data_IF_806926299365
#
_entry.id   IF_806926299365
#
_cell.length_a   1.000
_cell.length_b   1.000
_cell.length_c   1.000
_cell.angle_alpha   90.00
_cell.angle_beta   90.00
_cell.angle_gamma   90.00
#
_symmetry.space_group_name_H-M   'P 1'
#
loop_
_entity.id
_entity.type
_entity.pdbx_description
1 polymer ?
#
# COMPACT_ATOMS: atom_id res chain seq x y z
N UNK A 1 -24.55 35.57 -37.34
CA UNK A 1 -22.98 35.76 -37.34
C UNK A 1 -22.29 34.89 -36.14
N UNK A 2 -23.12 34.32 -35.11
CA UNK A 2 -22.30 33.72 -33.62
C UNK A 2 -22.22 32.41 -33.95
N UNK A 3 -23.14 31.48 -34.72
CA UNK A 3 -22.57 30.33 -34.85
C UNK A 3 -20.96 29.89 -35.64
N UNK A 4 -20.66 30.55 -36.43
CA UNK A 4 -19.34 30.01 -37.14
C UNK A 4 -18.35 30.17 -36.07
N UNK A 5 -18.38 31.12 -35.16
CA UNK A 5 -17.36 31.26 -34.48
C UNK A 5 -17.03 30.00 -32.94
N UNK A 6 -18.36 29.40 -32.87
CA UNK A 6 -18.18 28.42 -31.83
C UNK A 6 -17.91 26.96 -32.55
N UNK A 7 -18.28 26.97 -33.83
CA UNK A 7 -17.44 26.02 -34.88
C UNK A 7 -16.23 26.01 -34.71
N UNK A 8 -15.55 26.91 -35.20
CA UNK A 8 -13.88 27.41 -35.35
C UNK A 8 -13.22 26.83 -33.85
N UNK A 9 -13.93 27.54 -32.49
CA UNK A 9 -13.65 27.17 -31.46
C UNK A 9 -13.43 25.39 -31.42
N UNK A 10 -14.44 24.96 -31.41
CA UNK A 10 -14.14 23.52 -31.15
C UNK A 10 -13.01 22.47 -32.23
N UNK A 11 -13.12 22.88 -33.21
CA UNK A 11 -12.54 22.13 -34.41
C UNK A 11 -10.99 22.49 -33.70
N UNK A 12 -10.39 24.21 -32.83
CA UNK A 12 -9.27 24.38 -32.66
C UNK A 12 -8.86 23.31 -31.52
N UNK A 13 -10.10 23.17 -31.00
CA UNK A 13 -9.97 22.37 -29.54
C UNK A 13 -9.59 21.00 -29.45
N UNK A 14 -10.26 20.55 -30.28
CA UNK A 14 -10.24 18.65 -30.92
C UNK A 14 -8.57 18.49 -31.53
N UNK A 15 -8.70 19.36 -32.71
CA UNK A 15 -7.43 19.48 -33.12
C UNK A 15 -6.10 19.82 -32.06
N UNK A 16 -6.35 20.85 -31.00
CA UNK A 16 -5.11 20.42 -30.08
C UNK A 16 -5.18 19.24 -29.16
N UNK A 17 -6.22 19.01 -28.96
CA UNK A 17 -6.48 17.98 -28.03
C UNK A 17 -5.77 16.31 -28.80
N UNK A 18 -6.03 16.52 -30.15
CA UNK A 18 -5.43 15.23 -31.14
C UNK A 18 -3.53 15.51 -30.90
N UNK A 19 -3.17 16.52 -31.22
CA UNK A 19 -1.84 16.55 -31.37
C UNK A 19 -0.94 16.76 -29.64
N UNK A 20 -2.03 17.10 -28.64
CA UNK A 20 -1.58 16.67 -27.36
C UNK A 20 -1.74 15.11 -27.37
N UNK A 21 -2.36 14.37 -27.82
CA UNK A 21 -2.54 13.00 -27.71
C UNK A 21 -1.21 12.19 -28.42
N UNK A 22 -1.06 12.61 -29.85
CA UNK A 22 -0.20 12.20 -30.00
C UNK A 22 1.34 12.57 -30.02
N UNK A 23 1.37 13.25 -29.07
CA UNK A 23 3.05 13.74 -28.63
C UNK A 23 2.80 12.86 -27.15
N UNK A 24 1.92 12.19 -27.15
CA UNK A 24 2.26 10.80 -25.76
C UNK A 24 1.83 11.83 -24.32
N UNK A 25 1.47 12.93 -24.70
CA UNK A 25 0.74 13.65 -23.29
C UNK A 25 -0.39 13.20 -22.71
N UNK A 26 -0.95 12.01 -22.76
CA UNK A 26 -2.06 10.98 -22.75
C UNK A 26 -1.92 10.97 -20.92
N UNK A 27 -0.88 11.94 -19.87
CA UNK A 27 -1.20 11.77 -18.36
C UNK A 27 -2.01 13.45 -18.40
N UNK A 28 -2.40 13.82 -19.45
CA UNK A 28 -2.84 15.27 -19.19
C UNK A 28 -4.23 14.91 -18.59
N UNK A 29 -4.40 14.17 -19.46
CA UNK A 29 -6.14 13.54 -19.35
C UNK A 29 -6.52 12.74 -18.52
N UNK A 30 -5.32 11.50 -18.27
CA UNK A 30 -5.80 10.70 -17.44
C UNK A 30 -5.42 10.72 -15.92
N UNK A 31 -5.05 11.82 -16.02
CA UNK A 31 -4.52 12.11 -14.18
C UNK A 31 -5.92 12.64 -13.74
N UNK A 32 -6.52 13.94 -14.67
CA UNK A 32 -7.40 13.90 -13.54
C UNK A 32 -8.45 13.21 -13.74
N UNK A 33 -8.65 12.57 -14.56
CA UNK A 33 -9.44 10.97 -15.02
C UNK A 33 -9.74 10.12 -14.02
N UNK A 34 -8.41 9.79 -13.52
CA UNK A 34 -7.94 8.90 -12.28
C UNK A 34 -8.05 9.50 -11.49
N UNK A 35 -8.21 10.53 -10.60
CA UNK A 35 -8.35 11.36 -9.88
C UNK A 35 -9.71 11.55 -9.53
N UNK A 36 -10.37 11.82 -10.46
CA UNK A 36 -12.27 12.04 -10.32
C UNK A 36 -12.72 10.90 -10.40
N UNK A 37 -12.18 9.45 -10.93
CA UNK A 37 -12.80 8.43 -11.00
C UNK A 37 -11.97 7.42 -10.68
N UNK A 38 -11.13 7.16 -10.50
CA UNK A 38 -10.02 5.82 -10.21
C UNK A 38 -10.44 5.42 -8.81
N UNK A 39 -10.91 6.38 -7.75
CA UNK A 39 -11.36 5.46 -6.66
C UNK A 39 -12.72 4.97 -6.61
N UNK A 40 -13.39 5.22 -7.87
CA UNK A 40 -14.20 3.72 -7.59
C UNK A 40 -13.87 2.64 -8.39
N UNK A 41 -12.92 2.62 -8.87
CA UNK A 41 -12.32 0.67 -8.69
C UNK A 41 -12.05 0.10 -7.44
N UNK A 42 -11.34 1.14 -6.89
CA UNK A 42 -10.67 0.81 -5.32
C UNK A 42 -11.85 0.76 -4.69
N UNK A 43 -13.10 1.48 -4.50
CA UNK A 43 -14.16 0.66 -3.82
C UNK A 43 -14.85 -0.34 -4.11
N UNK A 44 -14.78 -0.77 -5.23
CA UNK A 44 -15.38 -1.98 -5.39
C UNK A 44 -14.55 -3.05 -5.27
N UNK A 45 -13.06 -2.69 -4.78
CA UNK A 45 -12.66 -3.92 -4.54
C UNK A 45 -12.52 -4.03 -2.77
N UNK A 46 -12.94 -2.68 -2.07
CA UNK A 46 -12.75 -2.67 -0.91
C UNK A 46 -13.74 -3.26 -0.15
N UNK A 47 -14.60 -2.70 -1.36
CA UNK A 47 -16.52 -2.47 -0.21
C UNK A 47 -16.55 -3.94 0.12
N UNK A 48 -16.26 -4.85 -0.57
CA UNK A 48 -16.81 -5.62 -0.52
C UNK A 48 -16.19 -7.13 0.82
N UNK A 49 -14.96 -6.45 1.15
CA UNK A 49 -13.83 -6.54 2.41
C UNK A 49 -14.51 -6.16 3.91
N UNK A 50 -15.08 -4.77 2.96
CA UNK A 50 -15.50 -4.51 4.60
C UNK A 50 -16.36 -5.42 5.31
N UNK A 51 -16.22 -5.98 6.92
CA UNK A 51 -17.14 -6.63 7.46
C UNK A 51 -18.15 -5.52 7.89
N UNK A 52 -19.58 -5.33 8.17
CA UNK A 52 -20.36 -4.59 8.87
C UNK A 52 -19.88 -4.67 10.08
N UNK A 53 -19.23 -4.22 11.48
CA UNK A 53 -19.70 -3.92 12.91
C UNK A 53 -20.84 -3.11 13.28
N UNK A 54 -21.69 -4.32 13.09
CA UNK A 54 -23.09 -3.74 13.51
C UNK A 54 -22.97 -2.83 14.97
N UNK A 55 -22.51 -3.55 16.37
CA UNK A 55 -22.43 -2.87 17.25
C UNK A 55 -22.06 -1.42 17.65
N UNK A 56 -21.13 -0.83 16.51
CA UNK A 56 -20.34 0.78 16.53
C UNK A 56 -21.34 1.52 15.42
N UNK A 57 -22.33 0.10 14.77
CA UNK A 57 -23.05 1.48 14.07
C UNK A 57 -24.13 2.00 14.65
N UNK A 58 -24.70 0.76 15.66
CA UNK A 58 -25.82 1.27 16.29
C UNK A 58 -25.01 2.26 17.62
N UNK A 59 -23.83 2.39 17.87
CA UNK A 59 -23.08 3.09 19.09
C UNK A 59 -23.10 4.37 18.29
N UNK A 60 -22.45 4.49 16.90
CA UNK A 60 -22.87 5.73 16.51
C UNK A 60 -24.03 6.70 16.14
N UNK A 61 -24.66 5.22 15.57
CA UNK A 61 -26.68 5.61 15.44
C UNK A 61 -26.89 6.91 16.80
N UNK A 62 -26.78 5.83 17.98
CA UNK A 62 -27.23 6.77 19.42
C UNK A 62 -26.74 7.94 19.31
N UNK A 63 -25.09 7.80 19.72
CA UNK A 63 -24.60 8.94 19.89
C UNK A 63 -25.21 10.35 18.83
N UNK A 64 -24.85 10.16 17.96
CA UNK A 64 -25.13 10.94 16.48
C UNK A 64 -26.84 11.51 17.10
N UNK A 65 -28.07 10.63 17.47
CA UNK A 65 -29.47 11.01 17.75
C UNK A 65 -29.11 11.54 19.17
N UNK A 66 -28.40 10.98 19.87
CA UNK A 66 -27.89 12.51 21.32
C UNK A 66 -27.47 13.66 21.03
N UNK A 67 -26.70 13.70 20.32
CA UNK A 67 -26.03 14.74 19.69
C UNK A 67 -27.17 15.64 19.11
N UNK A 68 -27.60 15.25 17.85
CA UNK A 68 -28.49 15.63 17.46
C UNK A 68 -29.84 15.97 18.31
N UNK A 69 -30.48 15.50 18.89
CA UNK A 69 -31.66 16.10 19.46
C UNK A 69 -31.19 17.33 20.61
N UNK A 70 -29.87 17.05 21.30
CA UNK A 70 -28.96 17.87 22.27
C UNK A 70 -28.82 19.02 21.92
N UNK A 71 -28.28 19.37 20.41
CA UNK A 71 -28.17 20.25 19.51
C UNK A 71 -29.03 21.29 19.07
N UNK A 72 -30.18 20.18 19.06
CA UNK A 72 -31.72 20.97 18.24
C UNK A 72 -31.97 21.25 19.42
N UNK A 73 -32.11 21.02 20.73
CA UNK A 73 -33.08 21.43 21.72
C UNK A 73 -32.05 23.06 22.54
N UNK A 74 -31.01 23.05 22.55
CA UNK A 74 -29.90 23.73 22.90
C UNK A 74 -30.16 24.90 22.08
N UNK A 75 -29.94 24.78 20.49
CA UNK A 75 -29.61 25.76 19.64
C UNK A 75 -31.28 26.51 19.40
N UNK A 76 -32.45 25.66 19.69
CA UNK A 76 -33.54 26.31 19.51
C UNK A 76 -34.04 27.00 21.01
N UNK A 77 -33.33 26.97 22.05
CA UNK A 77 -33.36 27.55 23.17
C UNK A 77 -32.51 28.63 23.09
N UNK A 78 -31.22 28.71 22.50
CA UNK A 78 -30.73 30.08 22.19
C UNK A 78 -31.22 31.06 21.62
N UNK A 79 -31.45 30.46 20.53
CA UNK A 79 -32.46 31.42 19.56
C UNK A 79 -33.33 32.19 20.07
N UNK A 80 -34.34 31.52 20.92
CA UNK A 80 -35.25 31.91 21.70
C UNK A 80 -35.14 33.36 22.57
N UNK A 81 -33.73 32.85 23.23
CA UNK A 81 -33.20 33.91 24.06
C UNK A 81 -32.51 35.29 23.17
N UNK A 82 -31.50 35.02 22.02
CA UNK A 82 -31.05 35.98 21.19
C UNK A 82 -32.14 36.70 20.79
N UNK A 83 -33.49 36.21 20.30
CA UNK A 83 -34.38 37.12 19.69
C UNK A 83 -35.99 37.18 20.48
N UNK A 84 -35.74 37.19 22.02
CA UNK A 84 -37.03 37.83 22.77
C UNK A 84 -37.61 38.78 22.55
N UNK A 85 -36.77 40.20 22.21
CA UNK A 85 -37.12 41.22 21.78
C UNK A 85 -37.64 41.50 20.33
N UNK A 86 -37.84 40.80 20.00
CA UNK A 86 -38.18 40.62 18.55
C UNK A 86 -39.74 39.79 17.89
N UNK A 87 -40.36 40.26 18.19
CA UNK A 87 -41.88 40.06 18.01
C UNK A 87 -42.43 38.91 16.72
N UNK A 88 -41.44 39.19 15.73
CA UNK A 88 -42.08 38.21 14.22
C UNK A 88 -40.33 37.18 13.93
N UNK A 89 -40.13 37.00 15.30
CA UNK A 89 -39.29 35.81 15.22
C UNK A 89 -39.68 34.85 14.79
N UNK A 90 -38.86 34.12 13.44
CA UNK A 90 -39.04 33.01 13.18
C UNK A 90 -38.62 31.25 14.32
N UNK A 91 -39.67 30.65 14.25
CA UNK A 91 -39.44 29.45 15.01
C UNK A 91 -37.79 29.14 14.57
N UNK A 92 -37.09 28.11 15.36
CA UNK A 92 -35.92 27.73 14.79
C UNK A 92 -36.41 25.99 14.27
N UNK A 93 -36.34 25.76 12.80
CA UNK A 93 -36.57 24.99 12.20
C UNK A 93 -35.96 23.65 12.18
N UNK A 94 -36.33 22.72 12.55
CA UNK A 94 -35.46 21.37 12.50
C UNK A 94 -34.56 21.18 11.48
N UNK A 95 -34.94 21.56 10.06
CA UNK A 95 -34.47 21.70 9.20
C UNK A 95 -32.44 21.73 8.85
N UNK A 96 -32.71 23.02 10.14
CA UNK A 96 -31.57 23.63 10.44
C UNK A 96 -30.26 22.99 11.25
N UNK A 97 -30.98 22.07 12.26
CA UNK A 97 -30.27 21.52 13.07
C UNK A 97 -29.78 20.34 12.52
N UNK A 98 -30.68 19.36 11.68
CA UNK A 98 -30.11 18.42 10.44
C UNK A 98 -29.08 18.78 9.51
N UNK A 99 -29.23 20.38 9.37
CA UNK A 99 -28.43 20.07 8.02
C UNK A 99 -26.97 20.66 8.95
N UNK A 100 -27.08 21.02 10.19
CA UNK A 100 -25.93 21.16 11.01
C UNK A 100 -24.80 20.19 11.40
N UNK A 101 -25.93 18.71 11.61
CA UNK A 101 -25.37 17.73 11.96
C UNK A 101 -24.70 16.55 11.04
N UNK A 102 -25.20 17.03 9.63
CA UNK A 102 -24.55 16.33 8.41
C UNK A 102 -23.55 16.86 7.83
N UNK A 103 -23.31 18.52 8.08
CA UNK A 103 -21.52 19.38 8.19
C UNK A 103 -21.07 18.53 9.41
N UNK A 104 -21.21 18.43 10.64
CA UNK A 104 -20.25 18.04 11.76
C UNK A 104 -19.74 16.41 10.98
N UNK A 105 -20.90 15.30 10.63
CA UNK A 105 -20.58 13.98 10.34
C UNK A 105 -19.92 14.22 9.18
N UNK A 106 -19.88 15.26 8.12
CA UNK A 106 -19.04 14.99 7.16
C UNK A 106 -17.96 15.56 7.42
N UNK A 107 -17.50 16.56 8.39
CA UNK A 107 -16.12 17.01 9.00
C UNK A 107 -15.36 16.07 9.23
N UNK A 108 -15.90 15.62 9.90
CA UNK A 108 -15.60 14.43 10.86
C UNK A 108 -14.80 13.05 10.13
N UNK A 109 -15.76 12.62 8.86
CA UNK A 109 -15.56 11.92 7.71
C UNK A 109 -14.09 12.22 7.19
N UNK A 110 -14.39 13.57 6.97
CA UNK A 110 -13.10 14.00 6.38
C UNK A 110 -12.36 14.69 7.00
N UNK A 111 -12.05 14.36 8.08
CA UNK A 111 -10.63 14.37 9.10
C UNK A 111 -10.37 13.10 9.46
N UNK A 112 -11.13 12.33 9.46
CA UNK A 112 -10.71 10.42 9.68
C UNK A 112 -10.01 10.09 8.27
N UNK A 113 -10.27 10.37 7.06
CA UNK A 113 -10.17 10.36 5.88
C UNK A 113 -9.03 10.96 5.64
N UNK A 114 -8.04 12.45 6.44
CA UNK A 114 -7.18 12.93 6.06
C UNK A 114 -5.96 11.85 7.16
N UNK A 115 -6.71 12.08 8.34
CA UNK A 115 -5.55 10.76 9.07
C UNK A 115 -5.05 9.84 8.41
N UNK A 116 -6.20 8.71 7.82
CA UNK A 116 -5.71 7.38 7.15
C UNK A 116 -4.49 8.32 5.85
N UNK A 117 -4.98 9.05 5.32
CA UNK A 117 -3.83 9.79 4.15
C UNK A 117 -2.56 9.95 5.05
N UNK A 118 -2.65 10.67 5.79
CA UNK A 118 -1.40 11.05 6.80
C UNK A 118 -0.61 10.07 6.79
N UNK A 119 -1.43 8.66 7.23
CA UNK A 119 -0.84 7.48 8.33
C UNK A 119 -0.04 6.79 6.66
N UNK A 120 -0.51 7.10 5.60
CA UNK A 120 -0.10 5.91 4.67
C UNK A 120 0.70 6.72 3.97
N UNK A 121 1.52 8.06 3.60
CA UNK A 121 1.79 8.96 3.54
C UNK A 121 3.09 8.56 4.34
N UNK A 122 2.69 8.60 5.60
CA UNK A 122 3.80 8.58 6.50
C UNK A 122 4.31 7.14 6.21
N UNK A 123 3.71 6.49 6.29
CA UNK A 123 4.19 4.47 5.49
C UNK A 123 5.16 4.94 4.60
N UNK A 124 4.82 5.35 3.43
CA UNK A 124 5.61 5.56 2.28
C UNK A 124 7.07 6.32 2.38
N UNK A 125 6.63 7.20 3.07
CA UNK A 125 7.87 8.24 3.11
C UNK A 125 9.24 7.86 4.29
N UNK A 126 8.80 6.35 5.25
CA UNK A 126 9.59 6.09 6.55
C UNK A 126 10.06 4.86 5.95
N UNK A 127 9.00 4.35 5.00
CA UNK A 127 9.78 2.87 3.79
C UNK A 127 10.72 3.34 3.05
N UNK A 128 11.68 2.55 3.57
CA UNK A 128 12.87 2.10 2.52
C UNK A 128 12.65 1.66 1.26
N UNK A 129 11.56 1.29 0.91
CA UNK A 129 10.94 0.35 -0.32
C UNK A 129 11.20 1.26 -1.46
N UNK A 130 10.95 0.82 -2.74
CA UNK A 130 11.28 2.14 -3.63
C UNK A 130 9.36 1.92 -3.94
N UNK A 131 9.54 3.59 -4.06
CA UNK A 131 8.25 3.41 -4.47
C UNK A 131 8.10 3.51 -6.10
N UNK A 132 9.14 3.94 -6.63
CA UNK A 132 8.76 3.59 -7.81
C UNK A 132 9.24 2.54 -8.33
N UNK A 133 8.39 1.87 -8.76
CA UNK A 133 8.39 0.32 -9.56
C UNK A 133 9.04 0.78 -10.69
N UNK A 134 10.19 0.12 -11.31
CA UNK A 134 10.48 0.69 -13.04
C UNK A 134 8.93 -0.40 -13.75
N UNK A 135 8.33 0.29 -14.82
CA UNK A 135 8.03 -0.17 -15.26
C UNK A 135 8.48 -1.42 -16.86
N UNK A 136 10.30 -1.46 -16.37
CA UNK A 136 10.78 -2.18 -17.05
C UNK A 136 11.62 -2.98 -16.69
N UNK A 137 10.95 -4.22 -16.11
CA UNK A 137 11.33 -5.36 -15.21
C UNK A 137 12.95 -6.11 -15.95
N UNK A 138 12.68 -5.99 -17.19
CA UNK A 138 13.87 -7.06 -17.96
C UNK A 138 15.20 -5.94 -17.56
N UNK A 139 14.83 -4.67 -17.48
CA UNK A 139 15.91 -3.78 -16.66
C UNK A 139 16.40 -3.24 -15.81
N UNK A 140 15.61 -3.89 -14.95
CA UNK A 140 16.17 -4.14 -13.03
C UNK A 140 17.36 -4.90 -13.22
N UNK A 141 18.04 -4.87 -13.29
CA UNK A 141 19.64 -5.62 -13.25
C UNK A 141 19.88 -6.13 -11.56
N UNK A 142 19.01 -5.33 -10.95
CA UNK A 142 19.55 -5.76 -9.63
C UNK A 142 19.06 -7.01 -8.67
N UNK A 143 17.74 -7.70 -9.47
CA UNK A 143 17.23 -8.44 -8.96
C UNK A 143 18.25 -9.75 -8.73
N UNK A 144 18.69 -10.51 -10.09
CA UNK A 144 19.36 -11.24 -10.19
C UNK A 144 21.19 -11.68 -9.61
N UNK A 145 21.14 -10.02 -10.32
CA UNK A 145 22.76 -9.63 -10.01
C UNK A 145 22.90 -9.63 -8.58
N UNK A 146 21.83 -8.76 -7.80
CA UNK A 146 22.40 -8.71 -6.37
C UNK A 146 22.07 -9.92 -5.65
N UNK A 147 21.13 -11.01 -5.64
CA UNK A 147 20.99 -12.16 -4.88
C UNK A 147 22.73 -12.85 -5.93
N UNK A 148 22.78 -12.79 -6.85
CA UNK A 148 24.01 -13.56 -7.14
C UNK A 148 25.20 -12.79 -6.36
N UNK A 149 25.20 -11.86 -6.22
CA UNK A 149 26.44 -11.32 -5.01
C UNK A 149 26.63 -11.50 -3.96
N UNK A 150 25.13 -11.52 -2.83
CA UNK A 150 25.05 -12.37 -1.74
C UNK A 150 25.32 -13.77 -1.69
N UNK A 151 24.69 -14.75 -2.11
CA UNK A 151 25.83 -15.78 -2.65
C UNK A 151 26.55 -15.78 -2.27
N UNK A 152 27.44 -15.15 -3.59
CA UNK A 152 29.50 -15.15 -3.63
C UNK A 152 29.76 -14.81 -2.02
N UNK A 153 28.95 -13.61 -1.67
CA UNK A 153 29.42 -13.01 -0.37
C UNK A 153 29.05 -14.20 1.26
N UNK A 154 27.91 -14.52 0.83
CA UNK A 154 27.70 -15.99 1.71
C UNK A 154 28.79 -16.77 1.52
N UNK A 155 28.83 -17.58 0.31
CA UNK A 155 29.58 -18.78 -0.11
C UNK A 155 31.04 -18.45 0.64
N UNK A 156 31.95 -17.31 0.24
CA UNK A 156 33.37 -16.64 1.44
C UNK A 156 33.26 -17.14 2.39
N UNK A 157 32.13 -16.51 3.37
CA UNK A 157 31.83 -16.61 4.44
C UNK A 157 31.64 -18.21 4.99
N UNK A 158 31.08 -19.18 4.46
CA UNK A 158 31.18 -20.51 4.31
C UNK A 158 32.27 -21.37 4.03
N UNK A 159 33.12 -20.80 2.91
CA UNK A 159 34.22 -21.31 3.09
C UNK A 159 35.78 -20.70 3.81
N UNK A 160 35.32 -19.72 4.68
CA UNK A 160 35.97 -19.34 5.93
C UNK A 160 35.40 -19.90 7.26
N UNK A 161 34.42 -21.34 7.12
CA UNK A 161 34.42 -21.70 8.41
C UNK A 161 33.31 -21.51 9.29
N UNK A 162 32.45 -20.22 9.13
CA UNK A 162 31.84 -19.85 9.79
C UNK A 162 30.57 -20.53 9.17
N UNK A 163 29.79 -20.49 10.70
CA UNK A 163 29.09 -21.49 11.03
C UNK A 163 27.52 -20.80 10.42
N UNK A 164 26.25 -21.74 9.81
CA UNK A 164 25.77 -20.86 9.60
C UNK A 164 24.31 -20.07 10.41
N UNK A 165 24.30 -20.19 11.81
CA UNK A 165 23.65 -19.61 12.47
C UNK A 165 24.59 -17.96 13.17
N UNK A 166 25.78 -18.20 12.30
CA UNK A 166 26.57 -16.26 12.70
C UNK A 166 27.00 -15.50 11.17
N UNK A 167 26.03 -16.71 10.00
CA UNK A 167 26.30 -15.98 8.49
C UNK A 167 25.13 -14.73 8.64
N UNK A 168 24.20 -14.34 8.82
CA UNK A 168 23.59 -13.67 8.71
C UNK A 168 24.15 -12.27 9.63
N UNK A 169 24.62 -12.09 11.12
CA UNK A 169 25.29 -11.39 11.71
C UNK A 169 26.42 -10.85 11.27
N UNK A 170 27.19 -12.33 10.52
CA UNK A 170 28.58 -11.19 9.79
C UNK A 170 28.11 -10.67 8.69
N UNK A 171 27.42 -10.74 7.58
CA UNK A 171 26.80 -10.42 6.80
C UNK A 171 26.22 -8.92 6.98
N UNK A 172 25.36 -8.68 8.18
CA UNK A 172 24.85 -7.21 8.32
C UNK A 172 25.67 -6.28 8.99
N UNK A 173 27.32 -7.15 9.64
CA UNK A 173 28.07 -6.33 10.22
C UNK A 173 28.99 -5.78 8.84
N UNK A 174 29.11 -5.93 7.00
CA UNK A 174 29.33 -5.58 6.15
C UNK A 174 28.54 -4.83 5.51
N UNK A 175 28.66 -2.65 6.07
CA UNK A 175 28.25 -1.73 5.58
C UNK A 175 27.87 -1.71 3.77
N UNK A 176 28.81 -2.48 3.08
CA UNK A 176 28.06 -2.81 1.95
C UNK A 176 27.36 -3.27 1.69
N UNK A 177 26.77 -4.33 2.26
CA UNK A 177 26.21 -5.04 1.81
C UNK A 177 24.81 -5.03 2.92
N UNK A 178 24.70 -3.46 3.60
CA UNK A 178 23.26 -3.24 4.15
C UNK A 178 22.26 -3.55 3.37
N UNK A 179 22.24 -2.50 2.18
CA UNK A 179 21.50 -2.02 1.27
C UNK A 179 20.57 -3.16 0.55
N UNK A 180 21.78 -4.50 0.16
CA UNK A 180 21.21 -5.91 -0.32
C UNK A 180 20.59 -6.67 0.55
N UNK A 181 20.81 -6.67 2.25
CA UNK A 181 20.50 -7.45 3.53
C UNK A 181 18.85 -6.41 3.76
N UNK A 182 18.64 -5.09 3.22
CA UNK A 182 17.41 -4.59 3.08
C UNK A 182 16.46 -5.10 2.17
N UNK A 183 16.93 -5.32 1.20
CA UNK A 183 15.89 -5.79 -0.24
C UNK A 183 16.50 -7.66 -0.01
N UNK A 184 16.77 -8.10 -0.01
CA UNK A 184 16.86 -9.79 0.47
C UNK A 184 16.93 -9.50 1.78
N UNK A 185 15.92 -11.34 1.49
CA UNK A 185 16.04 -12.05 2.69
C UNK A 185 16.84 -13.36 2.40
N UNK A 186 17.81 -13.36 3.78
CA UNK A 186 18.33 -14.73 3.53
C UNK A 186 18.17 -15.59 4.51
N UNK A 187 18.08 -17.06 4.31
CA UNK A 187 17.34 -18.07 5.24
C UNK A 187 18.12 -19.09 5.72
N UNK A 188 18.63 -19.57 6.23
CA UNK A 188 19.46 -21.24 6.21
C UNK A 188 18.28 -22.02 6.34
N UNK A 189 17.88 -22.67 5.88
CA UNK A 189 16.87 -24.04 5.40
C UNK A 189 17.63 -25.08 5.52
N UNK A 190 17.06 -26.31 5.56
CA UNK A 190 17.64 -27.65 5.63
C UNK A 190 16.65 -28.20 4.20
N UNK A 191 17.39 -28.73 3.08
CA UNK A 191 16.89 -28.83 1.72
C UNK A 191 16.01 -30.33 2.17
N UNK A 192 15.28 -30.77 1.05
CA UNK A 192 14.86 -32.38 1.17
C UNK A 192 15.77 -33.45 1.43
N UNK A 193 17.01 -33.34 1.05
CA UNK A 193 17.86 -33.94 1.06
C UNK A 193 18.71 -34.15 2.74
N UNK A 194 18.42 -32.92 3.08
CA UNK A 194 18.99 -33.06 4.77
C UNK A 194 20.09 -32.40 5.03
N UNK A 195 20.53 -31.58 3.62
CA UNK A 195 21.22 -30.63 3.28
C UNK A 195 21.01 -29.46 4.00
N UNK A 196 21.99 -28.79 4.74
CA UNK A 196 21.86 -27.18 5.28
C UNK A 196 22.14 -26.22 3.91
N UNK A 197 20.89 -25.95 3.12
CA UNK A 197 21.11 -24.71 2.22
C UNK A 197 20.83 -23.03 2.87
N UNK A 198 21.67 -21.96 1.83
CA UNK A 198 20.97 -20.74 2.38
C UNK A 198 20.16 -20.09 0.97
N UNK A 199 18.95 -19.82 1.21
CA UNK A 199 18.67 -19.31 0.34
C UNK A 199 18.39 -17.85 0.49
N UNK A 200 18.61 -16.98 -0.54
CA UNK A 200 18.44 -15.61 -1.20
C UNK A 200 16.91 -15.41 -1.65
N UNK A 201 15.90 -15.10 -1.17
CA UNK A 201 14.87 -14.31 -2.22
C UNK A 201 14.85 -12.98 -1.82
N UNK A 202 14.20 -12.24 -2.90
CA UNK A 202 13.91 -10.89 -2.53
C UNK A 202 12.72 -10.89 -0.88
N UNK A 203 13.33 -9.67 -0.47
CA UNK A 203 11.93 -9.55 0.72
C UNK A 203 10.56 -9.14 0.01
N UNK A 204 10.09 -8.46 -0.73
CA UNK A 204 9.06 -8.29 -1.35
C UNK A 204 8.64 -9.79 -1.72
N UNK A 205 7.66 -9.97 -1.52
CA UNK A 205 6.40 -11.38 -1.68
C UNK A 205 5.72 -11.55 -2.88
N UNK A 206 5.42 -10.84 -3.76
CA UNK A 206 5.77 -10.57 -5.24
C UNK A 206 6.82 -10.59 -5.94
N UNK A 207 7.80 -9.82 -5.22
CA UNK A 207 9.36 -10.00 -6.67
C UNK A 207 9.72 -11.70 -6.32
N UNK A 208 9.70 -12.13 -4.76
CA UNK A 208 10.04 -13.68 -4.46
C UNK A 208 8.93 -14.55 -4.85
N UNK A 209 7.83 -14.21 -5.89
CA UNK A 209 6.93 -15.45 -6.30
C UNK A 209 7.10 -15.16 -7.88
N UNK A 210 7.69 -14.36 -8.33
CA UNK A 210 8.03 -13.76 -9.62
C UNK A 210 9.41 -14.31 -10.38
N UNK A 211 10.47 -13.94 -9.22
CA UNK A 211 11.93 -14.36 -9.66
C UNK A 211 11.96 -15.86 -8.67
N UNK A 212 11.25 -15.98 -7.62
CA UNK A 212 11.79 -17.32 -7.05
C UNK A 212 12.88 -17.28 -6.13
N UNK A 213 13.84 -17.86 -5.40
CA UNK A 213 15.15 -17.91 -4.75
C UNK A 213 16.36 -18.42 -5.48
N UNK A 214 17.43 -17.43 -5.17
CA UNK A 214 18.65 -18.47 -5.41
C UNK A 214 19.12 -19.30 -4.14
N UNK A 215 19.57 -20.61 -4.50
CA UNK A 215 19.92 -21.71 -3.67
C UNK A 215 21.68 -21.45 -3.57
N UNK A 216 22.21 -20.73 -2.59
CA UNK A 216 23.73 -21.25 -2.57
C UNK A 216 24.27 -22.24 -1.23
N UNK A 217 24.80 -23.09 -2.58
CA UNK A 217 25.21 -24.30 -2.42
C UNK A 217 26.79 -23.99 -2.09
N UNK A 218 27.48 -24.70 -1.12
CA UNK A 218 28.81 -24.54 -0.88
C UNK A 218 29.66 -25.12 -2.05
N UNK A 219 28.90 -25.93 -2.47
CA UNK A 219 30.01 -25.95 -4.16
C UNK A 219 30.21 -25.64 -5.46
N UNK A 220 31.48 -25.49 -5.84
CA UNK A 220 31.86 -24.21 -6.89
C UNK A 220 30.90 -24.20 -8.15
N UNK A 221 30.11 -25.10 -8.64
CA UNK A 221 29.52 -25.06 -9.79
C UNK A 221 27.53 -24.52 -9.68
N UNK A 222 27.04 -24.61 -8.86
CA UNK A 222 25.65 -24.77 -8.61
C UNK A 222 25.28 -23.61 -7.96
N UNK A 223 24.89 -22.81 -8.38
CA UNK A 223 23.71 -21.85 -8.86
C UNK A 223 22.16 -22.15 -8.91
N UNK A 224 21.70 -22.58 -7.81
CA UNK A 224 20.21 -23.57 -8.45
C UNK A 224 19.02 -22.50 -8.56
N UNK A 225 18.65 -21.81 -9.32
CA UNK A 225 17.46 -21.06 -9.73
C UNK A 225 16.13 -21.76 -9.08
N UNK A 226 15.83 -21.66 -7.76
CA UNK A 226 14.52 -22.47 -7.27
C UNK A 226 13.14 -21.50 -7.89
N UNK A 227 12.45 -22.20 -8.93
CA UNK A 227 11.37 -21.62 -8.93
C UNK A 227 9.99 -21.51 -8.11
N UNK A 228 9.19 -20.50 -8.07
CA UNK A 228 8.43 -20.25 -6.87
C UNK A 228 7.23 -21.32 -7.25
N UNK A 229 7.21 -22.22 -7.60
CA UNK A 229 6.60 -23.29 -7.54
C UNK A 229 7.24 -24.29 -6.70
N UNK A 230 8.29 -25.02 -6.82
CA UNK A 230 9.75 -25.24 -5.91
C UNK A 230 9.57 -25.09 -4.19
N UNK A 231 9.48 -23.46 -4.83
CA UNK A 231 9.86 -22.83 -3.06
C UNK A 231 8.20 -22.94 -2.53
N UNK A 232 7.38 -23.41 -3.13
CA UNK A 232 5.68 -23.32 -2.09
C UNK A 232 5.74 -24.86 -1.63
N UNK A 233 6.75 -25.67 -1.97
CA UNK A 233 6.76 -27.24 -1.24
C UNK A 233 8.32 -27.27 -0.25
N UNK A 234 8.48 -26.08 -0.27
CA UNK A 234 9.82 -26.09 1.10
C UNK A 234 8.99 -26.17 1.91
N UNK A 235 9.39 -26.88 3.23
CA UNK A 235 8.63 -26.68 4.83
C UNK A 235 9.27 -25.15 5.16
N UNK A 236 7.54 -24.29 5.92
CA UNK A 236 8.39 -23.23 5.76
C UNK A 236 9.03 -22.98 7.48
N UNK A 237 8.46 -24.33 8.17
CA UNK A 237 9.49 -24.21 9.55
C UNK A 237 10.56 -25.18 9.36
N UNK A 238 11.96 -24.56 9.70
CA UNK A 238 13.37 -25.12 9.88
C UNK A 238 13.32 -26.25 11.07
N UNK A 239 12.04 -26.63 11.85
CA UNK A 239 11.86 -27.09 12.89
C UNK A 239 11.31 -29.10 12.90
N UNK A 240 10.50 -29.01 12.00
CA UNK A 240 9.51 -29.57 11.77
C UNK A 240 10.04 -31.24 11.28
N UNK A 241 11.31 -31.80 11.23
CA UNK A 241 11.85 -32.79 10.80
C UNK A 241 11.52 -33.33 12.10
N UNK A 242 10.58 -34.33 12.24
CA UNK A 242 10.33 -35.41 13.57
C UNK A 242 11.48 -35.99 13.47
N UNK A 243 12.35 -35.93 14.67
CA UNK A 243 13.37 -37.11 15.42
C UNK A 243 12.66 -38.52 15.12
N UNK A 244 12.68 -39.14 13.68
CA UNK A 244 12.47 -40.53 13.77
C UNK A 244 13.75 -41.21 14.48
N UNK A 245 13.65 -40.98 15.82
CA UNK A 245 14.83 -42.02 16.54
C UNK A 245 14.92 -43.47 16.06
N UNK A 246 15.72 -43.81 15.97
CA UNK A 246 16.01 -45.55 15.79
C UNK A 246 15.26 -46.53 16.82
#
# INVERSE_FOLDING_TARGET
MTSGKKGVLVLVGVFAAMVFLCMGQVWVLSVPFLLAFGWLSFLQQVVPEVTPRWGAIVEFLVVAAMLGAGSHLFLRWLWRQLHAGAPEASTWRPRWSVSLLLVGVLLFASTMASVGIGHHVGWLMSGRARLVRSSWPQFEPEGARTSGRLCEEVRELVDAGIPAEQLTRKLFAKPSLQALLEAQQVVSQVSPEGERVIMVSARDPSVRERNGALRCVPKPSDKEELDSKTLKHWPDEPGSVKSTSP
#
